data_IF_947591789366
#
_entry.id   IF_947591789366
#
_cell.length_a   1.000
_cell.length_b   1.000
_cell.length_c   1.000
_cell.angle_alpha   90.00
_cell.angle_beta   90.00
_cell.angle_gamma   90.00
#
_symmetry.space_group_name_H-M   'P 1'
#
loop_
_entity.id
_entity.type
_entity.pdbx_description
1 polymer ?
#
# COMPACT_ATOMS: atom_id res chain seq x y z
N UNK A 1 12.88 2.61 6.58
CA UNK A 1 11.58 3.29 7.11
C UNK A 1 10.17 2.22 6.88
N UNK A 2 10.04 2.09 8.45
CA UNK A 2 9.13 0.68 8.18
C UNK A 2 8.06 2.17 8.30
N UNK A 3 6.96 1.26 7.85
CA UNK A 3 5.41 1.49 7.55
C UNK A 3 4.50 2.28 8.88
N UNK A 4 3.77 3.47 8.85
CA UNK A 4 2.69 2.97 9.97
C UNK A 4 1.71 2.08 10.03
N UNK A 5 2.01 1.10 10.55
CA UNK A 5 0.72 0.19 10.74
C UNK A 5 -0.81 0.48 10.43
N UNK A 6 -0.91 1.66 11.79
CA UNK A 6 -2.10 2.14 11.45
C UNK A 6 -2.79 3.16 10.58
N UNK A 7 -1.72 3.54 9.78
CA UNK A 7 -2.22 4.05 8.81
C UNK A 7 -2.06 3.29 7.41
N UNK A 8 -1.20 2.12 7.26
CA UNK A 8 -1.37 1.22 6.53
C UNK A 8 -2.86 0.83 6.58
N UNK A 9 -3.18 0.44 7.93
CA UNK A 9 -4.53 -0.51 8.23
C UNK A 9 -5.68 0.39 7.73
N UNK A 10 -5.33 1.68 7.83
CA UNK A 10 -6.36 2.96 8.05
C UNK A 10 -6.37 2.88 6.44
N UNK A 11 -5.76 3.14 5.51
CA UNK A 11 -5.60 3.36 3.64
C UNK A 11 -6.21 2.25 3.58
N UNK A 12 -6.10 0.79 3.97
CA UNK A 12 -6.86 -0.42 3.31
C UNK A 12 -8.29 -0.37 3.67
N UNK A 13 -8.40 -0.36 4.75
CA UNK A 13 -10.01 -0.33 5.23
C UNK A 13 -11.25 0.90 4.97
N UNK A 14 -10.30 2.03 4.77
CA UNK A 14 -11.15 3.21 5.40
C UNK A 14 -10.77 4.19 3.55
N UNK A 15 -10.08 4.11 3.57
CA UNK A 15 -8.92 4.83 2.03
C UNK A 15 -9.01 4.14 0.66
N UNK A 16 -9.74 3.41 0.13
CA UNK A 16 -9.99 2.46 -0.65
C UNK A 16 -10.45 2.81 -2.12
N UNK A 17 -11.15 4.26 -1.98
CA UNK A 17 -11.45 4.84 -3.50
C UNK A 17 -10.08 5.66 -3.78
N UNK A 18 -9.02 6.04 -2.67
CA UNK A 18 -8.09 6.51 -3.08
C UNK A 18 -6.80 6.12 -3.50
N UNK A 19 -6.99 3.92 -2.86
CA UNK A 19 -6.25 3.50 -3.38
C UNK A 19 -6.69 3.32 -5.21
N UNK A 20 -7.83 3.18 -5.98
CA UNK A 20 -8.60 2.92 -6.80
C UNK A 20 -8.58 4.22 -7.54
N UNK A 21 -8.10 5.41 -7.22
CA UNK A 21 -8.18 6.43 -7.80
C UNK A 21 -6.24 6.17 -8.50
N UNK A 22 -5.64 5.65 -7.42
CA UNK A 22 -4.54 5.82 -7.61
C UNK A 22 -3.67 4.89 -8.68
N UNK A 23 -4.56 3.97 -8.56
CA UNK A 23 -4.16 2.29 -9.94
C UNK A 23 -4.94 2.64 -10.91
N UNK A 24 -5.77 3.54 -11.07
CA UNK A 24 -7.11 4.19 -12.31
C UNK A 24 -5.86 4.38 -13.88
N UNK A 25 -6.46 3.80 -14.95
CA UNK A 25 -5.51 4.34 -15.80
C UNK A 25 -3.85 3.22 -15.96
N UNK A 26 -3.68 2.83 -15.17
CA UNK A 26 -2.54 2.22 -15.06
C UNK A 26 -2.00 0.40 -15.35
N UNK A 27 -2.78 -0.23 -15.43
CA UNK A 27 -2.96 -1.61 -15.65
C UNK A 27 -3.15 -2.14 -14.46
N UNK A 28 -2.60 -1.95 -13.22
CA UNK A 28 -3.14 -2.48 -11.95
C UNK A 28 -4.41 -2.54 -11.31
N UNK A 29 -4.69 -3.36 -10.58
CA UNK A 29 -6.08 -3.87 -10.03
C UNK A 29 -5.91 -3.36 -8.71
N UNK A 30 -6.72 -2.63 -8.08
CA UNK A 30 -6.85 -2.26 -6.60
C UNK A 30 -6.61 -3.76 -5.53
N UNK A 31 -7.45 -4.64 -6.02
CA UNK A 31 -7.10 -5.53 -4.96
C UNK A 31 -5.38 -5.91 -5.01
N UNK A 32 -4.73 -5.64 -5.94
CA UNK A 32 -3.41 -6.02 -5.85
C UNK A 32 -2.52 -5.27 -4.89
N UNK A 33 -2.96 -3.85 -4.96
CA UNK A 33 -2.34 -3.21 -3.81
C UNK A 33 -2.82 -3.07 -2.56
N UNK A 34 -4.34 -3.37 -2.36
CA UNK A 34 -4.97 -3.82 -0.85
C UNK A 34 -3.87 -5.29 -0.70
N UNK A 35 -3.57 -6.16 -1.26
CA UNK A 35 -3.19 -7.50 -1.17
C UNK A 35 -1.52 -7.43 -0.48
N UNK A 36 -0.81 -6.24 -1.05
CA UNK A 36 0.29 -6.06 -0.59
C UNK A 36 -0.01 -5.31 0.89
N UNK A 37 -0.71 -4.37 0.82
CA UNK A 37 -0.92 -3.40 2.20
C UNK A 37 -1.11 -4.66 3.60
N UNK A 38 -2.09 -5.33 3.12
CA UNK A 38 -2.46 -6.61 3.99
C UNK A 38 -1.18 -7.18 4.20
N UNK A 39 -0.78 -7.99 3.26
CA UNK A 39 0.89 -8.68 3.26
C UNK A 39 1.64 -8.55 4.39
N UNK A 40 2.11 -6.77 4.43
CA UNK A 40 2.59 -5.87 4.91
C UNK A 40 1.73 -5.82 6.55
N UNK A 41 0.46 -5.66 6.63
CA UNK A 41 0.05 -5.51 8.18
C UNK A 41 0.20 -6.85 8.66
N UNK A 42 0.42 -8.20 8.04
CA UNK A 42 0.46 -9.32 8.50
C UNK A 42 1.74 -9.82 8.94
N UNK A 43 2.93 -9.29 8.08
CA UNK A 43 4.17 -8.88 8.46
C UNK A 43 4.92 -8.03 9.42
N UNK A 44 3.81 -7.19 10.09
CA UNK A 44 4.75 -6.43 10.85
C UNK A 44 4.83 -4.77 10.61
N UNK A 45 4.79 -4.91 8.68
CA UNK A 45 5.35 -3.55 8.37
C UNK A 45 6.75 -4.02 7.67
N UNK A 46 7.08 -5.24 8.07
CA UNK A 46 8.10 -5.56 7.07
C UNK A 46 8.86 -5.67 5.30
N UNK A 47 9.42 -5.05 5.12
CA UNK A 47 9.56 -4.08 3.47
C UNK A 47 10.19 -5.34 3.10
N UNK A 48 11.37 -6.36 3.88
CA UNK A 48 12.05 -7.11 3.31
C UNK A 48 11.35 -8.26 2.69
N UNK A 49 10.56 -8.26 3.19
CA UNK A 49 9.77 -10.01 2.79
C UNK A 49 9.13 -9.52 1.82
N UNK A 50 9.16 -8.20 0.95
CA UNK A 50 8.61 -8.40 -0.15
C UNK A 50 9.05 -8.63 -1.19
N UNK A 51 8.52 -9.32 -2.49
CA UNK A 51 9.14 -9.78 -3.59
C UNK A 51 9.11 -8.83 -4.00
N UNK A 52 10.22 -8.42 -5.14
CA UNK A 52 10.37 -7.66 -6.54
C UNK A 52 8.98 -6.74 -6.53
N UNK A 53 7.81 -7.97 -7.46
CA UNK A 53 7.03 -7.40 -7.86
C UNK A 53 5.64 -6.30 -6.66
N UNK A 54 6.29 -7.07 -5.99
CA UNK A 54 5.31 -6.54 -4.44
C UNK A 54 6.04 -5.33 -3.89
N UNK A 55 7.16 -5.34 -3.57
CA UNK A 55 8.30 -3.82 -3.50
C UNK A 55 7.79 -2.73 -4.66
N UNK A 56 7.96 -3.29 -5.88
CA UNK A 56 7.38 -2.29 -7.00
C UNK A 56 6.24 -1.25 -6.55
N UNK A 57 4.80 -2.59 -6.10
CA UNK A 57 3.76 -2.24 -5.89
C UNK A 57 3.61 -1.05 -5.10
N UNK A 58 4.55 -1.74 -3.84
CA UNK A 58 4.34 -0.97 -2.55
C UNK A 58 5.12 0.96 -2.47
N UNK A 59 6.03 0.31 -3.37
CA UNK A 59 7.22 2.18 -3.98
C UNK A 59 5.97 3.12 -4.68
N UNK A 60 5.48 2.39 -5.82
CA UNK A 60 4.67 2.74 -6.77
C UNK A 60 3.22 3.25 -6.28
N UNK A 61 2.36 2.35 -5.31
CA UNK A 61 0.78 3.24 -4.93
C UNK A 61 1.37 3.17 -3.38
N UNK A 62 1.48 2.04 -2.05
CA UNK A 62 0.69 2.51 -1.08
C UNK A 62 2.02 3.62 -0.80
N UNK A 63 2.95 3.83 -0.84
CA UNK A 63 4.05 4.28 -0.24
C UNK A 63 3.88 6.13 -0.79
N UNK A 64 3.29 6.61 -1.90
CA UNK A 64 2.93 7.57 -2.03
C UNK A 64 1.41 8.29 -1.24
N UNK A 65 0.59 6.76 -0.70
CA UNK A 65 -0.80 7.20 -0.17
C UNK A 65 -0.45 7.69 1.29
N UNK A 66 0.94 6.41 1.75
CA UNK A 66 0.87 6.84 3.12
C UNK A 66 1.40 8.04 3.51
N UNK A 67 2.49 8.28 2.87
CA UNK A 67 2.81 9.60 2.89
C UNK A 67 2.16 11.38 2.65
N UNK A 68 0.69 10.83 1.78
CA UNK A 68 0.53 11.94 1.74
C UNK A 68 -0.64 11.92 3.33
N UNK A 69 -0.69 11.17 4.11
CA UNK A 69 -1.30 11.34 5.54
C UNK A 69 -0.46 12.56 6.17
N UNK A 70 0.84 12.57 5.99
CA UNK A 70 1.78 12.91 6.85
C UNK A 70 1.54 14.94 6.99
N UNK A 71 0.74 15.36 6.05
CA UNK A 71 0.60 16.80 4.81
C UNK A 71 -0.96 17.54 6.05
#
# INVERSE_FOLDING_TARGET
MEPDLNQLRNLISKRRDEIEQSVAGTGYLAKTVIGVGTFLLDNEGNIDLLSSKQLATFEKFLKPLLEKTHR
#
